data_IF_232125799544
#
_entry.id   IF_232125799544
#
_cell.length_a   1.000
_cell.length_b   1.000
_cell.length_c   1.000
_cell.angle_alpha   90.00
_cell.angle_beta   90.00
_cell.angle_gamma   90.00
#
_symmetry.space_group_name_H-M   'P 1'
#
loop_
_entity.id
_entity.type
_entity.pdbx_description
1 polymer ?
#
# COMPACT_ATOMS: atom_id res chain seq x y z
N UNK A 1 64.14 56.02 -3.55
CA UNK A 1 63.66 55.70 -5.09
C UNK A 1 62.91 53.85 -4.45
N UNK A 2 61.34 54.32 -4.46
CA UNK A 2 60.73 53.11 -4.07
C UNK A 2 60.64 51.76 -5.35
N UNK A 3 60.98 50.96 -5.24
CA UNK A 3 61.00 50.21 -6.09
C UNK A 3 59.38 49.37 -6.40
N UNK A 4 59.05 49.72 -6.92
CA UNK A 4 57.07 49.52 -7.55
C UNK A 4 57.62 47.32 -8.17
N UNK A 5 57.56 46.60 -7.28
CA UNK A 5 57.96 45.18 -7.40
C UNK A 5 56.73 44.88 -8.39
N UNK A 6 55.84 44.60 -9.44
CA UNK A 6 55.31 44.11 -10.16
C UNK A 6 55.36 42.29 -9.84
N UNK A 7 54.17 42.25 -9.14
CA UNK A 7 53.73 40.64 -8.20
C UNK A 7 53.50 39.80 -9.72
N UNK A 8 52.91 40.06 -10.62
CA UNK A 8 52.49 39.39 -12.02
C UNK A 8 54.27 39.31 -13.22
N UNK A 9 54.82 39.57 -12.80
CA UNK A 9 56.31 40.22 -13.75
C UNK A 9 56.75 38.33 -13.98
N UNK A 10 56.63 37.85 -14.94
CA UNK A 10 57.37 36.54 -15.03
C UNK A 10 59.06 36.28 -14.23
N UNK A 11 59.57 36.91 -13.60
CA UNK A 11 61.08 37.03 -13.19
C UNK A 11 60.19 36.92 -11.63
N UNK A 12 59.47 38.01 -11.19
CA UNK A 12 59.07 38.20 -9.92
C UNK A 12 58.28 36.65 -9.04
N UNK A 13 57.27 36.18 -10.35
CA UNK A 13 56.44 34.53 -10.18
C UNK A 13 57.89 33.39 -10.61
N UNK A 14 58.94 33.37 -10.97
CA UNK A 14 59.52 32.57 -10.82
C UNK A 14 60.79 32.44 -9.48
N UNK A 15 61.15 34.15 -9.14
CA UNK A 15 61.79 33.95 -7.74
C UNK A 15 61.25 33.38 -6.55
N UNK A 16 59.85 34.12 -6.39
CA UNK A 16 59.11 33.37 -5.64
C UNK A 16 58.39 31.93 -5.25
N UNK A 17 58.39 31.48 -6.73
CA UNK A 17 58.39 29.23 -6.84
C UNK A 17 59.82 28.94 -6.41
N UNK A 18 60.51 29.72 -6.58
CA UNK A 18 62.16 28.95 -6.20
C UNK A 18 62.23 29.56 -4.44
N UNK A 19 61.45 30.41 -4.01
CA UNK A 19 61.93 30.61 -2.24
C UNK A 19 60.90 29.10 -1.70
N UNK A 20 59.78 29.26 -2.40
CA UNK A 20 58.76 28.22 -2.12
C UNK A 20 59.33 26.68 -2.17
N UNK A 21 59.95 26.27 -3.42
CA UNK A 21 60.42 24.73 -2.97
C UNK A 21 61.76 25.03 -2.54
N UNK A 22 62.66 26.04 -2.08
CA UNK A 22 63.50 25.66 -0.67
C UNK A 22 63.06 25.53 0.60
N UNK A 23 61.79 26.07 0.45
CA UNK A 23 61.25 26.40 1.97
C UNK A 23 60.36 24.32 1.92
N UNK A 24 59.97 24.22 0.79
CA UNK A 24 59.27 22.61 0.82
C UNK A 24 60.26 21.54 0.94
N UNK A 25 61.70 21.68 0.49
CA UNK A 25 62.68 20.95 0.76
C UNK A 25 63.24 20.94 2.21
N UNK A 26 63.58 21.69 2.57
CA UNK A 26 63.76 22.09 4.01
C UNK A 26 62.95 21.49 5.12
N UNK A 27 61.67 21.83 4.71
CA UNK A 27 60.43 21.16 5.71
C UNK A 27 60.44 19.55 5.35
N UNK A 28 60.54 18.69 4.22
CA UNK A 28 60.96 17.40 4.17
C UNK A 28 62.16 17.10 5.11
N UNK A 29 62.99 18.09 4.74
CA UNK A 29 64.10 16.70 5.28
C UNK A 29 64.20 17.75 6.75
N UNK A 30 63.75 18.31 7.75
CA UNK A 30 63.18 18.42 8.82
C UNK A 30 62.52 16.86 9.21
N UNK A 31 61.37 16.78 8.64
CA UNK A 31 60.51 15.83 8.97
C UNK A 31 61.04 14.44 8.96
N UNK A 32 61.70 14.58 7.87
CA UNK A 32 62.36 13.39 7.86
C UNK A 32 63.61 12.92 9.15
N UNK A 33 64.22 13.53 9.56
CA UNK A 33 65.09 14.05 10.54
C UNK A 33 64.63 13.96 11.54
N UNK A 34 64.10 14.68 12.27
CA UNK A 34 63.31 15.13 13.54
C UNK A 34 61.73 14.78 13.65
N UNK A 35 61.26 13.64 13.22
CA UNK A 35 59.77 13.28 13.42
C UNK A 35 59.43 12.03 13.06
N UNK A 36 59.77 11.66 11.86
CA UNK A 36 59.38 10.23 10.94
C UNK A 36 60.09 9.41 11.81
N UNK A 37 59.27 8.38 12.44
CA UNK A 37 59.85 6.91 13.40
C UNK A 37 60.30 7.71 14.34
N UNK A 38 60.12 8.57 15.19
CA UNK A 38 60.57 9.05 16.77
C UNK A 38 59.13 9.03 17.05
N UNK A 39 59.38 8.21 18.29
CA UNK A 39 57.75 8.44 19.32
C UNK A 39 57.82 9.65 19.63
N UNK A 40 56.32 10.21 19.98
CA UNK A 40 55.87 11.40 19.96
C UNK A 40 56.43 12.24 21.73
N UNK A 41 56.81 11.19 22.24
CA UNK A 41 57.25 11.94 23.69
C UNK A 41 58.81 12.37 23.42
N UNK A 42 59.24 11.93 22.28
CA UNK A 42 60.96 11.64 21.93
C UNK A 42 61.11 13.16 21.09
N UNK A 43 60.19 13.71 20.11
CA UNK A 43 59.89 14.68 19.08
C UNK A 43 60.50 15.72 19.89
N UNK A 44 61.74 16.33 19.24
CA UNK A 44 62.12 17.85 20.01
C UNK A 44 60.96 19.18 19.95
N UNK A 45 60.86 20.31 21.27
CA UNK A 45 60.34 21.00 21.39
C UNK A 45 60.52 22.16 21.30
N UNK A 46 62.23 22.24 20.56
CA UNK A 46 62.88 23.30 20.10
C UNK A 46 63.13 23.54 18.82
N UNK A 47 63.36 24.34 17.89
CA UNK A 47 63.98 24.57 16.70
C UNK A 47 65.40 23.91 16.36
N UNK A 48 65.11 22.91 15.50
CA UNK A 48 66.58 22.43 15.15
C UNK A 48 67.39 23.42 13.63
N UNK A 49 66.73 24.52 13.69
CA UNK A 49 67.07 26.04 12.87
C UNK A 49 67.60 27.12 13.21
N UNK A 50 68.81 27.95 13.46
CA UNK A 50 68.68 28.61 13.89
C UNK A 50 67.98 30.10 13.08
N UNK A 51 67.96 29.35 11.92
CA UNK A 51 66.58 30.44 11.07
C UNK A 51 65.08 30.24 11.42
N UNK A 52 64.78 29.18 12.15
CA UNK A 52 62.99 29.01 12.69
C UNK A 52 63.24 29.61 14.29
N UNK A 53 62.28 29.62 15.11
CA UNK A 53 61.76 30.01 16.20
C UNK A 53 61.21 28.58 16.63
N UNK A 54 60.93 28.87 17.69
CA UNK A 54 60.83 27.39 18.37
C UNK A 54 58.95 27.13 18.08
N UNK A 55 58.33 28.61 17.80
CA UNK A 55 56.98 28.45 18.30
C UNK A 55 56.50 28.48 16.48
N UNK A 56 57.56 28.41 15.45
CA UNK A 56 57.06 28.18 14.14
C UNK A 56 57.44 26.21 13.88
N UNK A 57 58.84 26.22 14.49
CA UNK A 57 58.79 24.57 14.79
C UNK A 57 57.62 23.82 15.92
N UNK A 58 57.16 23.68 16.60
CA UNK A 58 56.17 23.60 17.27
C UNK A 58 54.87 23.48 16.26
N UNK A 59 54.56 24.77 15.43
CA UNK A 59 53.84 24.46 14.56
C UNK A 59 53.62 23.54 13.22
N UNK A 60 54.79 23.32 13.01
CA UNK A 60 55.00 22.22 12.13
C UNK A 60 54.67 20.89 12.58
N UNK A 61 55.32 20.60 13.96
CA UNK A 61 55.37 19.51 14.37
C UNK A 61 54.04 18.95 14.80
N UNK A 62 52.88 20.17 15.63
CA UNK A 62 51.56 20.22 15.76
C UNK A 62 50.63 19.48 14.02
N UNK A 63 51.11 20.48 13.22
CA UNK A 63 50.78 19.96 11.83
C UNK A 63 50.39 18.81 11.20
N UNK A 64 51.49 18.28 11.63
CA UNK A 64 52.64 16.51 11.34
C UNK A 64 51.91 15.64 12.34
N UNK A 65 51.39 15.96 13.35
CA UNK A 65 50.86 14.75 14.41
C UNK A 65 49.47 15.01 13.62
N UNK A 66 48.43 16.37 13.50
CA UNK A 66 47.43 15.82 13.36
C UNK A 66 46.95 14.87 12.53
N UNK A 67 45.18 14.06 13.33
CA UNK A 67 45.12 13.24 12.41
C UNK A 67 44.76 13.22 11.53
N UNK A 68 43.89 14.49 10.58
CA UNK A 68 43.15 14.76 9.48
C UNK A 68 45.00 14.78 8.44
N UNK A 69 45.90 15.79 8.78
CA UNK A 69 46.79 15.64 8.27
C UNK A 69 47.90 14.12 7.49
N UNK A 70 47.38 13.44 8.82
CA UNK A 70 48.35 12.01 8.76
C UNK A 70 47.40 11.46 7.60
N UNK A 71 46.05 11.31 7.92
CA UNK A 71 45.10 10.61 7.07
C UNK A 71 45.21 11.24 5.58
N UNK A 72 44.80 12.46 5.28
CA UNK A 72 45.47 12.65 3.90
C UNK A 72 46.83 12.52 3.06
N UNK A 73 48.11 12.22 3.95
CA UNK A 73 49.09 11.92 3.82
C UNK A 73 48.90 10.12 3.21
N UNK A 74 48.50 9.46 3.95
CA UNK A 74 48.27 8.18 3.40
C UNK A 74 47.40 7.74 2.21
N UNK A 75 46.17 9.05 2.20
CA UNK A 75 45.65 8.63 0.89
C UNK A 75 46.23 8.77 -0.23
N UNK A 76 47.33 10.15 0.14
CA UNK A 76 47.72 10.76 -1.28
C UNK A 76 48.85 9.39 -1.27
N UNK A 77 49.57 8.55 -0.48
CA UNK A 77 50.49 7.68 -0.82
C UNK A 77 50.16 6.31 -1.46
N UNK A 78 48.59 6.11 -0.95
CA UNK A 78 48.33 4.74 -1.67
C UNK A 78 47.72 5.45 -3.28
N UNK A 79 47.51 6.16 -3.40
CA UNK A 79 47.40 7.37 -4.71
C UNK A 79 48.64 6.86 -5.19
N UNK A 80 49.57 7.19 -4.98
CA UNK A 80 50.34 7.32 -5.72
C UNK A 80 51.07 6.37 -5.78
N UNK A 81 51.17 4.82 -5.01
CA UNK A 81 51.50 3.78 -5.29
C UNK A 81 50.86 3.29 -6.53
N UNK A 82 49.29 3.81 -7.21
CA UNK A 82 48.14 3.54 -8.46
C UNK A 82 48.67 4.07 -9.33
N UNK A 83 50.06 4.77 -9.27
CA UNK A 83 50.36 5.46 -10.46
C UNK A 83 51.24 4.45 -11.56
N UNK A 84 50.09 3.61 -12.52
CA UNK A 84 51.28 3.00 -13.17
C UNK A 84 52.47 3.11 -14.05
N UNK A 85 52.09 4.78 -14.36
CA UNK A 85 52.51 5.43 -15.76
C UNK A 85 53.10 6.51 -15.18
N UNK A 86 54.61 6.59 -14.93
CA UNK A 86 55.49 7.67 -14.13
C UNK A 86 55.91 8.31 -15.44
N UNK A 87 55.41 9.64 -15.08
CA UNK A 87 55.80 10.96 -15.97
C UNK A 87 57.81 11.15 -15.93
N UNK A 88 58.19 10.51 -16.65
CA UNK A 88 60.12 11.05 -16.43
C UNK A 88 60.16 12.59 -17.35
N UNK A 89 59.49 13.48 -17.60
CA UNK A 89 59.84 15.04 -17.70
C UNK A 89 60.19 16.04 -16.86
N UNK A 90 60.48 15.35 -15.72
CA UNK A 90 60.85 16.31 -14.18
C UNK A 90 59.81 17.50 -13.89
N UNK A 91 60.58 18.64 -13.66
CA UNK A 91 59.69 19.53 -13.56
C UNK A 91 58.60 20.06 -14.58
N UNK A 92 59.00 19.29 -15.99
CA UNK A 92 58.20 20.31 -16.91
C UNK A 92 56.29 19.15 -17.00
N UNK A 93 56.16 20.12 -17.28
CA UNK A 93 54.27 19.48 -17.31
C UNK A 93 54.33 18.81 -19.15
N UNK A 94 53.69 18.20 -19.13
CA UNK A 94 52.96 17.60 -20.53
C UNK A 94 52.92 18.13 -21.58
N UNK A 95 52.21 19.26 -21.41
CA UNK A 95 52.01 20.48 -22.98
C UNK A 95 53.62 21.34 -23.01
N UNK A 96 54.30 21.74 -21.76
CA UNK A 96 55.71 22.25 -22.15
C UNK A 96 56.46 21.13 -22.38
N UNK A 97 56.83 19.81 -22.30
CA UNK A 97 57.29 18.97 -22.99
C UNK A 97 57.08 18.50 -23.98
N UNK A 98 55.80 18.47 -24.36
CA UNK A 98 54.68 18.28 -26.16
C UNK A 98 55.54 19.99 -26.89
N UNK A 99 55.50 21.09 -26.20
CA UNK A 99 56.15 21.72 -27.37
C UNK A 99 57.95 21.97 -27.20
N UNK A 100 58.67 21.16 -26.63
CA UNK A 100 60.13 21.13 -26.44
C UNK A 100 60.34 20.17 -27.89
N UNK A 101 59.68 19.11 -27.66
CA UNK A 101 59.58 17.71 -28.83
C UNK A 101 59.16 18.72 -30.17
N UNK A 102 58.17 19.15 -30.06
CA UNK A 102 57.59 20.20 -31.51
C UNK A 102 58.98 20.52 -31.87
N UNK A 103 59.68 21.40 -31.25
CA UNK A 103 61.02 22.74 -31.45
C UNK A 103 61.80 21.63 -31.81
N UNK A 104 62.33 20.56 -31.37
CA UNK A 104 63.39 19.74 -30.96
C UNK A 104 63.91 18.42 -31.68
N UNK A 105 62.34 18.07 -32.01
CA UNK A 105 62.98 16.21 -32.46
C UNK A 105 61.86 15.90 -33.97
N UNK A 106 60.54 17.15 -33.43
CA UNK A 106 59.98 17.05 -34.80
C UNK A 106 59.53 18.51 -35.48
N UNK A 107 60.48 18.68 -36.05
CA UNK A 107 60.17 20.15 -36.59
C UNK A 107 59.45 20.25 -37.59
N UNK A 108 59.52 18.54 -38.48
CA UNK A 108 58.77 18.84 -39.73
C UNK A 108 57.43 17.98 -39.27
N UNK A 109 57.40 17.55 -38.51
CA UNK A 109 56.06 16.45 -38.61
C UNK A 109 55.26 16.42 -37.22
N UNK A 110 54.47 17.00 -36.88
CA UNK A 110 53.77 16.63 -35.53
C UNK A 110 54.28 15.51 -35.16
N UNK A 111 54.47 15.18 -33.51
CA UNK A 111 55.02 14.21 -32.76
C UNK A 111 53.41 12.92 -32.91
N UNK A 112 53.32 11.84 -32.45
CA UNK A 112 53.00 11.16 -32.77
C UNK A 112 52.38 10.68 -31.11
N UNK A 113 50.94 10.38 -30.58
CA UNK A 113 50.77 9.88 -29.37
C UNK A 113 51.75 9.31 -28.52
N UNK A 114 51.98 8.12 -29.17
CA UNK A 114 53.03 7.16 -29.13
C UNK A 114 54.31 7.73 -28.87
N UNK A 115 54.89 8.57 -29.97
CA UNK A 115 56.25 9.72 -29.83
C UNK A 115 56.13 10.39 -28.30
N UNK A 116 55.01 10.97 -28.18
CA UNK A 116 55.05 11.96 -27.21
C UNK A 116 55.21 10.45 -25.64
N UNK A 117 54.40 9.59 -26.02
CA UNK A 117 54.38 8.70 -24.89
C UNK A 117 55.86 8.27 -24.52
N UNK A 118 56.66 7.49 -25.51
CA UNK A 118 57.61 7.60 -25.18
C UNK A 118 58.49 8.58 -24.84
N UNK A 119 58.83 9.85 -25.52
CA UNK A 119 59.68 11.06 -25.08
C UNK A 119 59.32 11.28 -23.14
N UNK A 120 58.07 11.35 -23.03
CA UNK A 120 57.92 11.69 -21.71
C UNK A 120 58.04 10.17 -20.17
N UNK A 121 58.09 9.30 -20.94
CA UNK A 121 57.97 8.24 -20.11
C UNK A 121 59.45 7.71 -19.95
N UNK A 122 60.20 8.21 -21.03
CA UNK A 122 61.87 8.01 -20.88
C UNK A 122 62.77 8.63 -19.88
N UNK A 123 63.10 8.06 -19.74
CA UNK A 123 64.48 8.67 -18.29
C UNK A 123 66.17 8.95 -18.91
N UNK A 124 66.48 9.57 -19.02
CA UNK A 124 68.23 9.48 -19.60
C UNK A 124 68.89 8.96 -18.87
N UNK A 125 68.37 8.71 -17.67
CA UNK A 125 69.35 7.59 -16.72
C UNK A 125 69.00 6.42 -16.60
N UNK A 126 67.59 6.52 -16.80
CA UNK A 126 67.63 4.62 -16.16
C UNK A 126 66.55 4.23 -17.32
N UNK A 127 66.17 4.72 -18.87
CA UNK A 127 65.25 4.50 -19.63
C UNK A 127 64.00 4.43 -19.50
N UNK A 128 62.96 3.56 -19.73
CA UNK A 128 61.82 2.69 -19.55
C UNK A 128 61.66 2.52 -18.68
N UNK A 129 60.43 2.45 -18.06
CA UNK A 129 60.16 1.27 -16.72
C UNK A 129 59.54 0.23 -17.42
N UNK A 130 59.60 -0.78 -17.24
CA UNK A 130 58.97 -1.86 -17.39
C UNK A 130 57.52 -2.06 -17.64
N UNK A 131 56.82 -1.86 -17.19
CA UNK A 131 55.05 -1.06 -17.44
C UNK A 131 55.07 -0.16 -18.79
N UNK A 132 56.01 1.18 -18.81
CA UNK A 132 56.01 1.67 -20.17
C UNK A 132 56.48 0.60 -21.30
N UNK A 133 57.53 -0.18 -21.26
CA UNK A 133 58.32 -0.81 -22.44
C UNK A 133 56.88 -1.80 -22.98
N UNK A 134 56.18 -2.70 -21.82
CA UNK A 134 54.93 -3.57 -22.01
C UNK A 134 53.77 -2.87 -22.94
N UNK A 135 53.47 -1.39 -22.52
CA UNK A 135 52.67 -0.63 -23.34
C UNK A 135 52.85 -0.08 -24.71
N UNK A 136 54.17 0.03 -24.65
CA UNK A 136 54.96 0.77 -25.81
C UNK A 136 54.48 -0.75 -27.05
N UNK A 137 55.12 -1.98 -26.41
CA UNK A 137 55.22 -2.75 -27.28
C UNK A 137 53.51 -3.33 -27.79
N UNK A 138 52.87 -3.27 -26.53
CA UNK A 138 51.14 -3.39 -27.03
C UNK A 138 50.41 -1.95 -27.93
N UNK A 139 51.13 -0.95 -27.61
CA UNK A 139 50.90 0.02 -29.01
C UNK A 139 51.24 0.02 -30.32
N UNK A 140 52.29 -0.46 -30.43
CA UNK A 140 52.84 -0.45 -31.94
C UNK A 140 52.52 -1.81 -32.34
N UNK A 141 51.94 -3.33 -31.35
CA UNK A 141 51.47 -4.06 -31.91
C UNK A 141 49.84 -3.73 -32.65
N UNK A 142 49.23 -2.95 -31.55
CA UNK A 142 47.86 -2.88 -31.94
C UNK A 142 47.84 -1.92 -33.29
N UNK A 143 48.85 -0.70 -33.42
CA UNK A 143 48.94 0.01 -35.03
C UNK A 143 49.67 -0.97 -35.78
N UNK A 144 50.03 -1.85 -35.54
CA UNK A 144 50.62 -3.11 -36.76
C UNK A 144 49.81 -3.93 -37.50
N UNK A 145 48.41 -4.03 -36.71
CA UNK A 145 47.80 -5.19 -37.03
C UNK A 145 46.77 -4.33 -38.31
N UNK A 146 47.31 -5.46 -39.27
CA UNK A 146 46.17 -5.35 -40.30
C UNK A 146 44.77 -4.56 -40.28
N UNK A 147 44.39 -3.98 -41.32
CA UNK A 147 43.07 -3.14 -40.94
C UNK A 147 42.26 -3.79 -41.88
N UNK A 148 41.09 -4.46 -41.89
CA UNK A 148 39.81 -5.25 -42.11
C UNK A 148 39.80 -4.52 -43.62
N UNK A 149 39.44 -4.90 -45.32
CA UNK A 149 39.17 -3.99 -45.84
C UNK A 149 37.58 -3.43 -45.39
N UNK A 150 37.89 -2.15 -45.62
CA UNK A 150 37.01 -1.20 -45.45
C UNK A 150 36.57 -0.61 -44.13
N UNK A 151 37.66 -0.53 -42.71
CA UNK A 151 37.86 0.23 -41.83
C UNK A 151 38.95 1.28 -42.42
N UNK A 152 38.78 2.38 -41.40
CA UNK A 152 40.08 3.30 -41.23
C UNK A 152 41.47 2.35 -40.74
N UNK A 153 42.75 2.80 -40.66
CA UNK A 153 43.61 2.86 -40.07
C UNK A 153 44.13 3.16 -38.66
N UNK A 154 44.31 2.04 -37.61
CA UNK A 154 44.51 2.07 -36.73
C UNK A 154 45.22 2.98 -36.27
N UNK A 155 44.69 4.02 -35.35
CA UNK A 155 45.57 5.23 -35.16
C UNK A 155 45.97 5.21 -33.97
N UNK A 156 47.15 5.87 -33.25
CA UNK A 156 47.73 5.34 -32.47
C UNK A 156 47.25 6.00 -31.21
N UNK A 157 46.37 6.88 -31.53
CA UNK A 157 45.41 7.61 -30.84
C UNK A 157 44.37 6.26 -29.97
N UNK A 158 43.90 6.12 -30.92
CA UNK A 158 43.02 4.51 -30.74
C UNK A 158 44.10 3.32 -29.94
N UNK A 159 45.23 3.49 -30.02
CA UNK A 159 46.27 2.43 -29.61
C UNK A 159 46.56 2.98 -27.81
N UNK A 160 46.67 4.14 -27.84
CA UNK A 160 46.75 4.45 -26.48
C UNK A 160 45.12 4.26 -25.35
N UNK A 161 44.36 4.93 -26.39
CA UNK A 161 42.78 4.55 -25.86
C UNK A 161 42.60 2.65 -25.07
N UNK A 162 43.16 2.26 -26.38
CA UNK A 162 42.82 0.36 -25.95
C UNK A 162 43.86 -0.12 -24.53
N UNK A 163 45.36 0.28 -24.64
CA UNK A 163 46.34 -0.39 -24.04
C UNK A 163 46.04 0.77 -22.72
N UNK A 164 45.67 2.08 -22.29
CA UNK A 164 45.44 2.72 -20.94
C UNK A 164 44.68 3.31 -20.69
N UNK A 165 42.86 2.68 -21.00
CA UNK A 165 41.39 3.13 -21.08
C UNK A 165 41.22 3.78 -20.22
N UNK A 166 41.89 3.70 -18.98
CA UNK A 166 41.57 5.05 -17.86
C UNK A 166 42.58 6.05 -17.67
N UNK A 167 43.56 5.89 -18.52
CA UNK A 167 44.44 7.09 -18.21
C UNK A 167 44.26 8.65 -18.80
N UNK A 168 44.56 9.54 -18.00
CA UNK A 168 43.96 10.72 -18.06
C UNK A 168 45.18 11.36 -19.51
N UNK A 169 45.92 10.35 -19.94
CA UNK A 169 47.50 10.78 -20.63
C UNK A 169 47.11 11.58 -22.01
N UNK A 170 46.15 10.79 -22.87
CA UNK A 170 45.47 11.40 -24.54
C UNK A 170 44.97 13.14 -23.50
N UNK A 171 44.10 13.13 -22.84
CA UNK A 171 43.90 14.32 -22.05
C UNK A 171 45.13 15.59 -22.11
N UNK A 172 45.98 15.20 -21.29
CA UNK A 172 47.17 15.76 -20.68
C UNK A 172 48.04 16.12 -21.42
N UNK A 173 48.13 15.82 -23.10
CA UNK A 173 48.91 15.65 -24.06
C UNK A 173 47.47 16.71 -25.03
N UNK A 174 46.71 17.05 -25.00
CA UNK A 174 45.89 17.68 -25.81
C UNK A 174 45.72 16.91 -27.04
N UNK A 175 45.15 15.52 -27.25
CA UNK A 175 44.98 14.56 -28.02
C UNK A 175 43.82 13.90 -28.12
N UNK A 176 42.74 14.28 -27.05
CA UNK A 176 41.48 13.50 -26.55
C UNK A 176 40.42 14.26 -27.72
N UNK A 177 39.87 13.15 -28.28
CA UNK A 177 38.95 13.69 -29.14
C UNK A 177 37.96 13.89 -28.58
N UNK A 178 37.02 14.78 -29.33
CA UNK A 178 35.54 14.96 -29.12
C UNK A 178 35.00 14.08 -29.03
N UNK A 179 34.75 13.12 -29.61
CA UNK A 179 33.89 11.52 -29.73
C UNK A 179 34.84 11.00 -28.51
N UNK A 180 35.58 10.90 -28.07
CA UNK A 180 36.05 10.03 -26.97
C UNK A 180 35.51 10.75 -25.74
N UNK A 181 35.27 12.39 -25.54
CA UNK A 181 34.23 13.07 -24.04
C UNK A 181 32.67 12.31 -24.32
N UNK A 182 31.87 12.14 -25.97
CA UNK A 182 30.85 11.83 -25.75
C UNK A 182 30.56 10.57 -25.42
N UNK A 183 31.35 8.85 -26.05
CA UNK A 183 31.56 7.90 -25.65
C UNK A 183 31.64 7.34 -24.96
N UNK A 184 32.64 7.93 -23.62
CA UNK A 184 32.82 7.60 -22.26
C UNK A 184 31.96 8.39 -21.18
N UNK A 185 31.26 8.97 -21.34
CA UNK A 185 29.93 9.53 -20.94
C UNK A 185 29.01 8.62 -21.48
N UNK A 186 28.46 8.50 -22.47
CA UNK A 186 27.58 7.79 -23.02
C UNK A 186 27.55 6.08 -23.00
N UNK A 187 28.85 5.77 -22.61
CA UNK A 187 28.88 4.13 -21.89
C UNK A 187 28.89 4.28 -20.05
N UNK A 188 28.81 5.40 -19.81
CA UNK A 188 28.54 5.46 -18.06
C UNK A 188 27.08 5.70 -17.98
N UNK A 189 26.53 6.62 -19.11
CA UNK A 189 24.85 6.70 -19.05
C UNK A 189 24.51 5.21 -19.29
N UNK A 190 24.80 4.61 -20.80
CA UNK A 190 24.13 3.74 -20.96
C UNK A 190 24.14 2.52 -20.06
N UNK A 191 25.28 2.28 -19.18
CA UNK A 191 25.51 1.15 -17.94
C UNK A 191 24.14 1.68 -17.06
N UNK A 192 24.19 2.54 -16.45
CA UNK A 192 23.13 2.94 -15.83
C UNK A 192 21.83 3.18 -16.18
N UNK A 193 21.66 3.32 -17.90
CA UNK A 193 19.91 3.28 -18.46
C UNK A 193 19.95 1.16 -17.82
N UNK A 194 21.16 0.85 -18.46
CA UNK A 194 20.37 -0.53 -18.65
C UNK A 194 19.88 -1.10 -17.10
N UNK A 195 20.87 -0.44 -15.48
CA UNK A 195 20.71 -0.98 -14.49
C UNK A 195 19.48 -0.38 -14.10
N UNK A 196 18.93 1.01 -14.26
CA UNK A 196 17.37 1.37 -14.20
C UNK A 196 16.68 0.41 -14.84
N UNK A 197 16.69 0.14 -16.53
CA UNK A 197 16.07 -0.73 -17.02
C UNK A 197 15.64 -1.69 -16.03
N UNK A 198 16.39 -2.34 -16.20
CA UNK A 198 16.28 -3.76 -14.94
C UNK A 198 15.73 -3.45 -14.08
N UNK A 199 16.01 -2.51 -13.34
CA UNK A 199 15.06 -2.06 -11.74
C UNK A 199 13.31 -1.91 -12.02
N UNK A 200 13.50 -1.21 -13.21
CA UNK A 200 11.91 -0.97 -13.96
C UNK A 200 11.42 -1.83 -14.37
N UNK A 201 11.98 -3.30 -15.13
CA UNK A 201 11.52 -4.41 -15.41
C UNK A 201 11.01 -5.24 -13.84
N UNK A 202 12.04 -5.70 -12.78
CA UNK A 202 11.74 -6.24 -11.86
C UNK A 202 10.48 -5.32 -10.80
N UNK A 203 10.49 -4.21 -10.81
CA UNK A 203 9.27 -3.66 -9.85
C UNK A 203 7.65 -4.06 -10.92
N UNK A 204 8.12 -3.92 -12.14
CA UNK A 204 6.92 -3.91 -12.88
C UNK A 204 6.03 -5.45 -12.73
N UNK A 205 7.12 -6.88 -12.80
CA UNK A 205 7.03 -7.93 -12.34
C UNK A 205 6.11 -7.38 -11.24
N UNK A 206 6.99 -6.95 -10.07
CA UNK A 206 6.59 -7.11 -8.60
C UNK A 206 4.78 -6.40 -8.54
N UNK A 207 4.83 -5.28 -9.26
CA UNK A 207 3.26 -4.77 -9.00
C UNK A 207 2.34 -5.79 -9.91
N UNK A 208 2.46 -6.03 -11.10
CA UNK A 208 1.36 -7.43 -11.62
C UNK A 208 1.52 -8.33 -10.82
N UNK A 209 2.51 -9.04 -10.12
CA UNK A 209 1.94 -10.29 -8.70
C UNK A 209 0.99 -9.09 -7.31
N UNK A 210 1.41 -8.13 -7.53
CA UNK A 210 0.74 -7.43 -6.24
C UNK A 210 -1.45 -7.01 -6.85
N UNK A 211 -0.83 -6.75 -7.79
CA UNK A 211 -2.68 -6.90 -8.67
C UNK A 211 -2.99 -8.24 -8.90
N UNK A 212 -2.20 -8.86 -9.16
CA UNK A 212 -3.35 -10.14 -8.78
C UNK A 212 -3.88 -10.32 -7.89
N UNK A 213 -2.59 -10.51 -6.88
CA UNK A 213 -3.53 -10.41 -5.09
C UNK A 213 -4.58 -9.86 -4.85
N UNK A 214 -4.56 -8.41 -5.34
CA UNK A 214 -5.98 -7.64 -5.40
C UNK A 214 -6.83 -8.08 -5.98
N UNK A 215 -7.02 -8.86 -7.02
CA UNK A 215 -7.69 -9.37 -7.84
C UNK A 215 -8.55 -10.30 -7.03
N UNK A 216 -7.36 -11.39 -6.65
CA UNK A 216 -8.13 -12.65 -5.87
C UNK A 216 -8.72 -11.97 -4.55
N UNK A 217 -8.23 -11.29 -3.79
CA UNK A 217 -9.15 -10.17 -2.28
C UNK A 217 -10.29 -9.85 -2.79
N UNK A 218 -10.14 -9.13 -3.56
CA UNK A 218 -11.42 -8.41 -4.07
C UNK A 218 -12.57 -9.65 -4.19
N UNK A 219 -12.10 -10.77 -5.29
CA UNK A 219 -13.14 -11.93 -6.16
C UNK A 219 -13.50 -12.42 -4.02
N UNK A 220 -12.73 -12.80 -3.39
CA UNK A 220 -12.99 -13.08 -1.82
C UNK A 220 -13.97 -12.58 -1.27
N UNK A 221 -13.93 -11.22 -1.00
CA UNK A 221 -14.61 -10.21 -0.38
C UNK A 221 -16.13 -10.19 -1.38
N UNK A 222 -16.37 -10.36 -2.51
CA UNK A 222 -17.35 -10.38 -3.12
C UNK A 222 -17.95 -11.15 -2.92
N UNK A 223 -17.39 -12.84 -2.94
CA UNK A 223 -17.87 -13.77 -2.90
C UNK A 223 -18.60 -14.17 -1.23
N UNK A 224 -17.65 -13.35 -0.09
CA UNK A 224 -17.81 -13.50 1.26
C UNK A 224 -19.47 -12.33 1.56
N UNK A 225 -19.32 -11.29 1.04
CA UNK A 225 -20.68 -10.28 0.65
C UNK A 225 -21.74 -11.00 0.09
N UNK A 226 -21.49 -12.08 -1.05
CA UNK A 226 -23.04 -13.10 -1.76
C UNK A 226 -23.32 -13.96 -0.57
N UNK A 227 -22.57 -14.54 0.17
CA UNK A 227 -22.78 -15.31 1.19
C UNK A 227 -23.34 -14.33 2.56
N UNK A 228 -23.17 -13.53 2.77
CA UNK A 228 -23.63 -12.94 3.89
C UNK A 228 -25.29 -12.06 3.71
N UNK A 229 -25.12 -11.76 1.94
CA UNK A 229 -26.31 -11.51 1.84
C UNK A 229 -27.85 -12.87 1.76
N UNK A 230 -26.87 -14.19 1.22
CA UNK A 230 -27.97 -15.18 1.41
C UNK A 230 -28.17 -15.81 2.80
N UNK A 231 -26.70 -15.85 3.48
CA UNK A 231 -27.54 -16.08 5.05
C UNK A 231 -28.58 -14.96 5.76
N UNK A 232 -28.45 -13.67 5.55
CA UNK A 232 -29.21 -12.46 5.75
C UNK A 232 -30.79 -12.68 5.56
N UNK A 233 -31.04 -12.81 3.88
CA UNK A 233 -32.18 -13.59 4.04
C UNK A 233 -32.77 -14.83 4.03
N UNK A 234 -32.20 -16.10 4.28
CA UNK A 234 -32.31 -16.90 5.13
C UNK A 234 -32.88 -16.88 6.49
N UNK A 235 -32.04 -16.14 6.88
CA UNK A 235 -32.74 -15.62 8.80
C UNK A 235 -33.77 -15.04 8.84
N UNK A 236 -34.01 -13.73 7.77
CA UNK A 236 -35.42 -13.05 7.56
C UNK A 236 -36.49 -14.49 7.26
N UNK A 237 -36.30 -15.34 6.23
CA UNK A 237 -37.35 -16.15 5.88
C UNK A 237 -37.71 -17.03 6.90
N UNK A 238 -37.10 -17.45 7.57
CA UNK A 238 -36.49 -18.69 8.88
C UNK A 238 -37.81 -17.82 10.03
N UNK A 239 -37.14 -15.98 10.29
CA UNK A 239 -38.01 -15.03 11.29
C UNK A 239 -39.52 -15.24 10.67
N UNK A 240 -39.61 -14.49 9.62
CA UNK A 240 -41.11 -15.03 9.24
C UNK A 240 -41.93 -16.25 9.26
N UNK A 241 -41.43 -17.38 8.74
CA UNK A 241 -41.95 -18.21 9.55
C UNK A 241 -42.16 -18.58 10.38
N UNK A 242 -41.46 -18.51 11.71
CA UNK A 242 -41.72 -18.75 12.85
C UNK A 242 -42.75 -17.77 13.19
N UNK A 243 -42.71 -16.52 13.33
CA UNK A 243 -43.89 -16.00 13.77
C UNK A 243 -45.28 -16.20 12.80
N UNK A 244 -45.01 -16.79 11.32
CA UNK A 244 -46.39 -17.53 11.05
C UNK A 244 -47.07 -18.76 12.19
N UNK A 245 -45.93 -19.91 11.97
CA UNK A 245 -46.04 -20.71 13.39
C UNK A 245 -46.63 -20.68 14.05
N UNK A 246 -46.21 -19.24 15.31
CA UNK A 246 -46.27 -19.01 16.29
C UNK A 246 -47.97 -18.59 16.43
N UNK A 247 -48.31 -17.77 15.31
CA UNK A 247 -49.56 -17.51 15.08
C UNK A 247 -50.45 -18.55 14.62
N UNK A 248 -49.92 -19.12 14.03
CA UNK A 248 -50.74 -20.99 13.70
C UNK A 248 -50.96 -21.20 14.74
N UNK A 249 -50.15 -21.31 16.14
CA UNK A 249 -50.49 -22.27 17.30
C UNK A 249 -51.34 -21.19 18.01
N UNK A 250 -51.33 -19.52 18.04
CA UNK A 250 -52.18 -18.96 18.22
C UNK A 250 -53.77 -19.04 17.85
N UNK A 251 -54.13 -19.36 16.76
CA UNK A 251 -55.32 -19.57 16.08
C UNK A 251 -55.81 -20.99 16.49
N UNK A 252 -54.73 -22.17 16.46
CA UNK A 252 -55.15 -23.11 17.28
C UNK A 252 -55.39 -23.47 18.60
N UNK A 253 -55.21 -22.64 19.65
CA UNK A 253 -55.53 -22.51 20.78
C UNK A 253 -56.76 -22.10 20.90
N UNK A 254 -57.40 -21.05 19.94
CA UNK A 254 -58.25 -20.36 20.45
C UNK A 254 -59.64 -21.11 19.52
N UNK A 255 -59.09 -22.01 18.68
CA UNK A 255 -60.30 -23.08 17.92
C UNK A 255 -60.21 -23.96 19.08
N UNK A 256 -59.56 -24.63 19.48
CA UNK A 256 -60.35 -25.50 20.69
C UNK A 256 -60.70 -25.09 21.84
N UNK A 257 -60.63 -23.58 22.59
CA UNK A 257 -61.14 -22.98 22.90
C UNK A 257 -63.37 -22.97 22.51
N UNK A 258 -63.05 -22.32 21.35
CA UNK A 258 -64.60 -22.29 20.98
C UNK A 258 -64.86 -23.32 20.23
N UNK A 259 -64.39 -24.35 20.68
CA UNK A 259 -65.05 -26.02 20.05
C UNK A 259 -65.20 -26.13 21.73
N UNK A 260 -64.52 -26.15 22.93
CA UNK A 260 -64.80 -26.37 24.23
C UNK A 260 -66.30 -25.04 24.49
N UNK A 261 -66.56 -24.08 24.09
CA UNK A 261 -67.55 -23.31 24.28
C UNK A 261 -69.32 -23.74 23.59
N UNK A 262 -68.68 -24.08 22.44
CA UNK A 262 -69.51 -24.82 21.50
C UNK A 262 -70.22 -25.81 21.72
N UNK A 263 -69.69 -26.83 22.51
CA UNK A 263 -69.88 -27.69 22.92
C UNK A 263 -70.73 -27.58 24.59
N UNK A 264 -70.39 -26.80 25.06
CA UNK A 264 -70.56 -26.50 26.76
C UNK A 264 -72.52 -25.62 25.84
N UNK A 265 -72.79 -24.94 24.95
CA UNK A 265 -73.77 -23.91 24.35
C UNK A 265 -74.80 -24.83 23.77
N UNK A 266 -73.85 -26.47 23.62
CA UNK A 266 -74.94 -27.56 22.85
C UNK A 266 -75.47 -27.94 23.93
N UNK A 267 -74.48 -28.61 24.84
CA UNK A 267 -75.15 -29.35 25.98
C UNK A 267 -75.91 -28.59 26.76
N UNK A 268 -76.03 -27.13 27.13
CA UNK A 268 -77.06 -26.45 27.40
C UNK A 268 -78.38 -25.92 26.48
N UNK A 269 -78.12 -26.01 25.15
CA UNK A 269 -79.43 -25.66 24.38
C UNK A 269 -80.16 -27.23 24.13
N UNK A 270 -79.45 -28.58 24.61
CA UNK A 270 -80.19 -29.96 24.80
C UNK A 270 -81.12 -29.91 26.16
N UNK A 271 -80.33 -29.45 27.01
CA UNK A 271 -81.43 -29.08 28.44
C UNK A 271 -82.29 -28.21 28.30
N UNK A 272 -82.19 -27.02 27.14
CA UNK A 272 -83.15 -26.03 27.51
C UNK A 272 -84.33 -26.71 26.80
N UNK A 273 -84.43 -27.66 25.37
CA UNK A 273 -84.94 -28.49 24.46
C UNK A 273 -85.80 -29.51 25.33
N UNK A 274 -85.19 -30.22 26.80
CA UNK A 274 -85.30 -31.32 27.57
C UNK A 274 -86.48 -30.41 28.23
N UNK A 275 -86.20 -29.03 28.61
CA UNK A 275 -87.20 -28.27 29.51
C UNK A 275 -88.11 -28.04 28.64
N UNK A 276 -88.30 -27.38 28.01
CA UNK A 276 -89.47 -26.86 26.96
C UNK A 276 -90.23 -28.13 26.39
N UNK A 277 -89.51 -29.41 26.30
CA UNK A 277 -90.54 -30.30 26.05
C UNK A 277 -91.38 -30.82 27.45
N UNK A 278 -90.70 -30.62 28.30
CA UNK A 278 -91.82 -30.78 29.65
C UNK A 278 -92.72 -29.75 29.50
N UNK A 279 -92.86 -28.80 29.48
CA UNK A 279 -93.60 -27.20 29.49
C UNK A 279 -94.29 -27.60 28.58
N UNK A 280 -94.12 -27.75 27.87
CA UNK A 280 -95.33 -28.41 26.53
C UNK A 280 -95.84 -29.36 26.98
N UNK A 281 -95.45 -30.38 27.35
CA UNK A 281 -95.98 -31.64 28.16
C UNK A 281 -97.48 -31.35 29.28
N UNK A 282 -96.33 -30.39 30.25
CA UNK A 282 -97.58 -29.06 31.36
C UNK A 282 -98.55 -28.91 30.53
N UNK A 283 -98.45 -27.87 29.58
CA UNK A 283 -99.30 -27.22 28.73
C UNK A 283 -100.50 -27.97 28.16
N UNK A 284 -100.48 -29.48 27.61
CA UNK A 284 -101.35 -30.37 27.24
C UNK A 284 -101.76 -30.77 28.04
N UNK A 285 -101.44 -31.56 29.46
CA UNK A 285 -102.22 -31.76 30.32
C UNK A 285 -103.22 -30.63 30.54
N UNK A 286 -103.04 -29.70 31.05
CA UNK A 286 -103.71 -28.25 31.61
C UNK A 286 -104.89 -28.04 30.29
N UNK A 287 -104.86 -28.23 29.19
CA UNK A 287 -105.59 -28.07 27.94
C UNK A 287 -106.51 -29.16 27.96
N UNK A 288 -106.03 -30.12 28.28
CA UNK A 288 -107.18 -31.39 28.22
C UNK A 288 -107.85 -31.62 29.66
N UNK A 289 -107.35 -30.99 30.57
CA UNK A 289 -108.14 -30.69 31.95
C UNK A 289 -108.94 -29.46 31.80
N UNK A 290 -108.98 -28.28 31.06
CA UNK A 290 -109.39 -27.37 30.59
C UNK A 290 -111.18 -27.97 30.01
N UNK A 291 -110.81 -28.48 28.94
CA UNK A 291 -112.01 -29.46 28.16
C UNK A 291 -112.81 -30.37 29.04
N UNK A 292 -112.40 -31.13 29.83
CA UNK A 292 -112.70 -31.56 30.46
C UNK A 292 -113.80 -31.08 31.74
N UNK A 293 -113.37 -29.86 32.07
CA UNK A 293 -114.11 -28.81 32.94
C UNK A 293 -114.96 -28.31 32.09
N UNK A 294 -114.62 -27.92 31.09
CA UNK A 294 -115.85 -27.37 29.09
C UNK A 294 -116.84 -28.77 29.48
N UNK A 295 -116.44 -29.53 29.26
CA UNK A 295 -117.54 -30.68 28.85
C UNK A 295 -118.56 -30.94 30.18
N UNK A 296 -117.72 -30.88 31.76
CA UNK A 296 -117.97 -31.02 32.77
C UNK A 296 -119.70 -29.69 32.96
N UNK A 297 -119.48 -28.69 32.63
CA UNK A 297 -120.00 -27.47 32.59
C UNK A 297 -121.27 -27.23 32.04
N UNK A 298 -120.87 -28.03 30.45
CA UNK A 298 -122.04 -28.26 29.48
C UNK A 298 -122.61 -29.42 30.16
N UNK A 299 -122.47 -30.59 30.90
CA UNK A 299 -123.22 -31.16 31.65
C UNK A 299 -124.47 -30.70 32.63
N UNK A 300 -123.62 -30.02 33.35
CA UNK A 300 -124.44 -29.47 33.96
C UNK A 300 -125.10 -28.52 33.87
N UNK A 301 -125.29 -27.50 32.68
CA UNK A 301 -125.70 -26.61 31.96
C UNK A 301 -127.26 -27.32 31.01
N UNK A 302 -126.91 -28.75 30.95
CA UNK A 302 -128.08 -29.54 30.20
C UNK A 302 -128.93 -30.12 31.30
N UNK A 303 -128.54 -30.17 32.88
CA UNK A 303 -128.99 -30.75 33.62
C UNK A 303 -130.11 -29.12 34.48
N UNK A 304 -129.43 -27.95 34.28
CA UNK A 304 -130.66 -26.71 34.91
C UNK A 304 -131.54 -26.80 33.74
N UNK A 305 -131.40 -27.12 32.43
CA UNK A 305 -132.24 -26.76 31.43
C UNK A 305 -133.41 -28.08 31.57
N UNK A 306 -132.96 -28.84 31.86
CA UNK A 306 -134.03 -29.94 32.05
C UNK A 306 -135.15 -29.98 33.70
N UNK A 307 -134.06 -29.46 34.67
CA UNK A 307 -135.19 -28.80 35.42
C UNK A 307 -135.98 -27.25 35.70
N UNK A 308 -135.31 -26.52 34.93
CA UNK A 308 -135.89 -25.45 34.34
C UNK A 308 -137.07 -25.90 33.01
N UNK A 309 -137.26 -27.00 32.32
CA UNK A 309 -138.27 -27.68 31.64
C UNK A 309 -139.42 -28.17 32.63
N UNK A 310 -138.61 -28.99 33.40
CA UNK A 310 -140.00 -29.45 34.72
C UNK A 310 -140.63 -28.38 35.25
N UNK A 311 -140.04 -27.42 35.60
CA UNK A 311 -140.63 -25.81 36.27
C UNK A 311 -141.49 -25.51 35.23
N UNK A 312 -141.52 -25.68 34.18
CA UNK A 312 -142.44 -25.14 33.36
C UNK A 312 -143.49 -26.46 32.91
N UNK A 313 -143.42 -27.41 32.62
CA UNK A 313 -144.61 -28.66 32.58
C UNK A 313 -145.29 -28.12 34.23
N UNK A 314 -144.80 -28.07 35.11
CA UNK A 314 -145.75 -27.87 36.00
C UNK A 314 -146.74 -26.59 36.61
N UNK A 315 -145.59 -25.59 35.59
CA UNK A 315 -146.54 -24.17 36.16
C UNK A 315 -147.28 -24.44 34.55
N UNK A 316 -147.74 -25.04 33.69
CA UNK A 316 -148.59 -25.41 32.76
C UNK A 316 -149.43 -26.22 32.83
N UNK A 317 -149.44 -27.22 34.36
CA UNK A 317 -150.24 -27.99 34.36
C UNK A 317 -151.19 -27.33 35.57
N UNK A 318 -150.73 -26.50 36.56
CA UNK A 318 -151.24 -25.73 37.13
C UNK A 318 -152.53 -24.63 36.71
N UNK A 319 -152.18 -24.04 35.46
CA UNK A 319 -152.68 -23.31 34.82
C UNK A 319 -153.80 -23.97 34.05
N UNK A 320 -154.11 -24.95 34.01
CA UNK A 320 -154.88 -25.71 33.44
C UNK A 320 -155.87 -26.32 34.30
N UNK A 321 -155.31 -26.65 35.50
CA UNK A 321 -156.09 -26.87 36.26
C UNK A 321 -157.40 -26.40 37.22
N UNK A 322 -157.21 -24.80 37.28
CA UNK A 322 -157.58 -24.11 37.84
C UNK A 322 -158.43 -22.70 37.33
N UNK A 323 -158.93 -22.46 35.60
CA UNK A 323 -159.02 -21.27 35.09
C UNK A 323 -160.31 -21.82 34.29
N UNK A 324 -161.53 -22.12 34.79
CA UNK A 324 -162.64 -21.84 34.21
C UNK A 324 -163.95 -22.26 35.45
N UNK A 325 -164.36 -21.42 35.99
CA UNK A 325 -165.75 -20.86 36.78
C UNK A 325 -165.69 -20.79 38.53
N UNK A 326 -165.71 -19.44 38.27
CA UNK A 326 -167.18 -18.63 39.51
C UNK A 326 -166.96 -17.16 39.31
N UNK A 327 -167.95 -16.63 39.02
CA UNK A 327 -168.51 -15.67 39.09
C UNK A 327 -168.42 -14.41 40.11
N UNK A 328 -168.42 -13.29 40.00
CA UNK A 328 -168.70 -12.28 40.40
C UNK A 328 -168.60 -12.05 41.95
N UNK A 329 -168.40 -10.96 42.63
CA UNK A 329 -168.84 -9.36 42.16
C UNK A 329 -167.78 -8.46 42.86
N UNK A 330 -167.96 -7.21 42.52
CA UNK A 330 -167.06 -5.83 42.53
C UNK A 330 -167.08 -5.56 43.94
N UNK A 331 -166.25 -4.56 44.78
CA UNK A 331 -165.74 -3.63 44.64
C UNK A 331 -164.32 -3.12 44.88
N UNK A 332 -163.99 -1.81 44.71
CA UNK A 332 -162.36 -1.31 45.52
C UNK A 332 -161.46 -2.07 45.25
#
# INVERSE_FOLDING_TARGET
SQFTIDKDAVPVKDALSDLLKKERQMRYKLKKQYFNGIPANAVRTTSPLSTMTDMQWKQLVDMWSNSKHKEKCLKNKGSRELVQYHQMTGSRSYVAQCYVMKQTKFKDAPPTAIDIFKDTHCSRKSGFNEQAMDAIAQMEAYVAEPTEEGQDPKTPVQAIAHVMPKSTFLHNVGMQSAAMKRNAKAAAMNDRVNELESELQAEKKGSDGLRSQLDDVQKQLEDQKQAARKNEEAARKNSTAMKRNTKAAAINDRVNELESELQAEKNGSDGLSSQLADVQKQLEDQKEAARKNEEAARKNEEETEKLKQQGLEIQGFLRTLFGNKFASPDPQ
#
